data_IF_018361884451
#
_entry.id   IF_018361884451
#
_cell.length_a   1.000
_cell.length_b   1.000
_cell.length_c   1.000
_cell.angle_alpha   90.00
_cell.angle_beta   90.00
_cell.angle_gamma   90.00
#
_symmetry.space_group_name_H-M   'P 1'
#
loop_
_entity.id
_entity.type
_entity.pdbx_description
1 polymer ?
#
# COMPACT_ATOMS: atom_id res chain seq x y z
N UNK A 1 -15.57 -2.05 65.72
CA UNK A 1 -16.27 -2.70 64.55
C UNK A 1 -16.42 -1.79 63.32
N UNK A 2 -16.23 -1.36 62.65
CA UNK A 2 -15.84 -2.49 61.35
C UNK A 2 -14.99 -1.51 60.03
N UNK A 3 -14.03 -1.51 59.28
CA UNK A 3 -13.71 -0.36 58.34
C UNK A 3 -12.47 -1.51 57.40
N UNK A 4 -13.19 -3.02 57.64
CA UNK A 4 -12.15 -4.12 57.23
C UNK A 4 -13.47 -4.93 55.83
N UNK A 5 -13.93 -4.29 55.24
CA UNK A 5 -14.63 -4.77 54.15
C UNK A 5 -14.35 -4.75 52.68
N UNK A 6 -13.64 -3.85 52.55
CA UNK A 6 -13.24 -2.81 51.14
C UNK A 6 -12.00 -3.00 50.45
N UNK A 7 -11.29 -4.33 50.65
CA UNK A 7 -10.03 -4.86 50.22
C UNK A 7 -9.95 -6.29 49.84
N UNK A 8 -10.65 -6.67 49.03
CA UNK A 8 -10.39 -7.77 48.13
C UNK A 8 -10.85 -7.87 46.84
N UNK A 9 -11.62 -7.14 46.38
CA UNK A 9 -11.85 -6.46 45.21
C UNK A 9 -10.57 -5.87 43.90
N UNK A 10 -9.85 -5.19 44.51
CA UNK A 10 -8.15 -5.25 43.69
C UNK A 10 -7.24 -5.88 43.43
N UNK A 11 -7.40 -7.34 44.17
CA UNK A 11 -6.18 -7.85 44.17
C UNK A 11 -6.58 -9.32 43.29
N UNK A 12 -7.95 -9.24 41.95
CA UNK A 12 -7.89 -10.37 41.01
C UNK A 12 -7.31 -9.48 39.86
N UNK A 13 -7.12 -8.35 39.68
CA UNK A 13 -6.60 -7.49 38.26
C UNK A 13 -5.58 -8.14 38.19
N UNK A 14 -4.42 -7.70 39.31
CA UNK A 14 -3.15 -7.76 39.13
C UNK A 14 -2.79 -9.29 38.11
N UNK A 15 -3.25 -10.05 38.40
CA UNK A 15 -2.78 -11.43 38.50
C UNK A 15 -3.23 -11.82 36.64
N UNK A 16 -3.88 -11.19 35.62
CA UNK A 16 -4.22 -11.64 34.66
C UNK A 16 -2.85 -10.72 33.76
N UNK A 17 -2.86 -9.58 34.30
CA UNK A 17 -1.77 -8.77 33.38
C UNK A 17 -0.70 -9.30 33.77
N UNK A 18 0.21 -10.21 34.13
CA UNK A 18 1.56 -10.86 34.39
C UNK A 18 1.68 -12.47 33.63
N UNK A 19 0.94 -12.35 32.89
CA UNK A 19 0.70 -13.89 31.97
C UNK A 19 0.84 -13.42 30.69
N UNK A 20 1.35 -12.37 30.30
CA UNK A 20 1.15 -12.00 28.60
C UNK A 20 2.78 -11.52 28.40
N UNK A 21 3.56 -11.53 29.44
CA UNK A 21 5.50 -11.57 29.29
C UNK A 21 5.94 -12.75 28.67
N UNK A 22 5.35 -13.89 28.61
CA UNK A 22 6.19 -15.10 28.43
C UNK A 22 5.92 -15.70 27.09
N UNK A 23 6.68 -15.51 26.43
CA UNK A 23 6.57 -16.87 25.44
C UNK A 23 5.76 -16.70 23.52
N UNK A 24 7.13 -16.14 23.11
CA UNK A 24 7.03 -16.93 21.41
C UNK A 24 8.52 -16.19 21.04
N UNK A 25 9.84 -17.66 21.31
CA UNK A 25 10.80 -17.71 20.97
C UNK A 25 10.23 -18.70 19.44
N UNK A 26 10.15 -18.40 18.80
CA UNK A 26 9.90 -20.02 17.37
C UNK A 26 10.65 -19.41 17.11
N UNK A 27 11.77 -20.60 17.22
CA UNK A 27 12.96 -20.99 16.45
C UNK A 27 12.43 -21.51 15.39
N UNK A 28 12.27 -21.19 14.54
CA UNK A 28 12.05 -21.91 12.80
C UNK A 28 13.18 -22.77 12.08
N UNK A 29 12.69 -23.96 12.32
CA UNK A 29 13.62 -25.08 11.56
C UNK A 29 13.22 -24.73 10.05
N UNK A 30 14.29 -24.62 9.34
CA UNK A 30 14.00 -24.64 7.82
C UNK A 30 14.01 -26.29 7.56
N UNK A 31 12.79 -26.80 6.77
CA UNK A 31 12.50 -27.86 6.53
C UNK A 31 13.05 -27.59 4.71
N UNK A 32 14.58 -28.30 4.79
CA UNK A 32 14.80 -28.77 3.17
C UNK A 32 14.17 -29.21 2.68
N UNK A 33 13.85 -28.21 1.75
CA UNK A 33 12.73 -29.00 0.39
C UNK A 33 13.22 -29.88 -0.53
N UNK A 34 12.82 -31.13 -0.70
CA UNK A 34 12.96 -32.26 -1.42
C UNK A 34 13.66 -31.35 -2.75
N UNK A 35 14.43 -31.89 -3.72
CA UNK A 35 15.23 -31.96 -4.89
C UNK A 35 13.98 -32.04 -5.60
N UNK A 36 13.34 -31.75 -6.68
CA UNK A 36 12.80 -32.10 -7.41
C UNK A 36 13.84 -31.77 -8.72
N UNK A 37 14.16 -32.63 -9.38
CA UNK A 37 14.70 -32.60 -10.52
C UNK A 37 13.31 -32.71 -11.68
N UNK A 38 13.02 -31.51 -12.33
CA UNK A 38 12.37 -30.93 -13.67
C UNK A 38 13.09 -30.08 -14.63
N UNK A 39 13.37 -30.09 -15.61
CA UNK A 39 14.19 -29.69 -16.76
C UNK A 39 14.01 -27.79 -16.76
N UNK A 40 15.28 -27.21 -16.71
CA UNK A 40 15.53 -25.68 -17.00
C UNK A 40 14.59 -25.36 -18.16
N UNK A 41 13.19 -24.37 -17.89
CA UNK A 41 13.29 -23.45 -18.85
C UNK A 41 13.11 -22.03 -18.81
N UNK A 42 13.58 -20.85 -18.93
CA UNK A 42 14.10 -19.70 -18.99
C UNK A 42 12.62 -19.09 -19.22
N UNK A 43 11.42 -19.33 -17.91
CA UNK A 43 10.84 -18.61 -17.54
C UNK A 43 11.45 -17.17 -17.22
N UNK A 44 11.33 -15.76 -18.10
CA UNK A 44 11.45 -14.66 -17.56
C UNK A 44 10.65 -14.62 -16.30
N UNK A 45 10.78 -14.91 -15.04
CA UNK A 45 10.32 -14.16 -14.24
C UNK A 45 10.02 -12.68 -14.57
N UNK A 46 8.90 -12.06 -14.47
CA UNK A 46 8.49 -11.12 -15.07
C UNK A 46 8.15 -10.55 -13.39
N UNK A 47 9.43 -9.94 -12.92
CA UNK A 47 9.67 -9.42 -11.62
C UNK A 47 8.75 -8.54 -11.44
N UNK A 48 7.64 -8.98 -10.53
CA UNK A 48 6.60 -8.38 -10.54
C UNK A 48 7.00 -7.31 -9.69
N UNK A 49 7.36 -6.08 -10.16
CA UNK A 49 7.40 -4.85 -9.89
C UNK A 49 6.63 -4.21 -8.39
N UNK A 50 7.57 -4.37 -7.47
CA UNK A 50 7.01 -3.81 -6.24
C UNK A 50 5.67 -3.13 -6.40
N UNK A 51 4.99 -2.81 -5.86
CA UNK A 51 3.75 -2.16 -5.91
C UNK A 51 4.25 -0.96 -5.31
N UNK A 52 4.82 -1.37 -3.76
CA UNK A 52 5.76 0.20 -3.20
C UNK A 52 7.02 -0.20 -3.07
N UNK A 53 7.60 0.20 -2.68
CA UNK A 53 9.14 0.28 -2.12
C UNK A 53 9.51 0.50 -0.81
N UNK A 54 8.12 0.85 -0.27
CA UNK A 54 7.40 1.37 1.28
C UNK A 54 6.23 -0.03 1.66
N UNK A 55 6.49 0.16 2.79
CA UNK A 55 4.77 0.01 3.52
C UNK A 55 3.73 0.50 3.18
N UNK A 56 3.47 1.77 3.49
CA UNK A 56 2.63 2.63 3.12
C UNK A 56 2.35 3.03 1.82
N UNK A 57 3.69 2.53 0.93
CA UNK A 57 2.90 2.51 -0.73
C UNK A 57 2.73 1.75 -1.48
N UNK A 58 3.10 0.49 -0.78
CA UNK A 58 2.34 -1.16 -1.19
C UNK A 58 0.93 -1.19 -0.72
N UNK A 59 0.83 -1.02 0.25
CA UNK A 59 -0.69 -0.59 0.91
C UNK A 59 -1.84 -0.34 -0.43
N UNK A 60 -1.18 1.38 -0.52
CA UNK A 60 -1.73 2.34 -1.23
C UNK A 60 -1.97 2.05 -2.78
N UNK A 61 -1.02 1.51 -3.17
CA UNK A 61 -1.28 1.25 -4.51
C UNK A 61 -1.98 -0.06 -4.82
N UNK A 62 -1.97 -1.00 -3.42
CA UNK A 62 -2.95 -2.26 -3.45
C UNK A 62 -4.33 -1.48 -3.63
N UNK A 63 -4.54 -0.46 -2.74
CA UNK A 63 -5.95 -0.08 -2.53
C UNK A 63 -6.34 0.86 -3.72
N UNK A 64 -5.35 1.38 -4.13
CA UNK A 64 -5.55 1.79 -6.01
C UNK A 64 -6.05 1.50 -6.75
N UNK A 65 -5.45 -0.29 -7.16
CA UNK A 65 -6.28 -0.88 -7.56
C UNK A 65 -7.15 -1.65 -7.42
N UNK A 66 -7.53 -2.32 -6.15
CA UNK A 66 -8.81 -2.67 -5.90
C UNK A 66 -9.92 -1.57 -5.99
N UNK A 67 -10.07 -0.43 -5.67
CA UNK A 67 -10.61 0.91 -6.06
C UNK A 67 -11.07 1.54 -7.26
N UNK A 68 -10.23 1.61 -7.77
CA UNK A 68 -10.52 1.99 -9.51
C UNK A 68 -10.62 0.75 -10.17
N UNK A 69 -10.74 -0.67 -9.70
CA UNK A 69 -11.15 -1.66 -10.23
C UNK A 69 -10.89 -1.84 -11.79
N UNK A 70 -11.55 -2.35 -13.07
CA UNK A 70 -10.92 -1.98 -14.03
C UNK A 70 -10.61 -0.74 -14.52
N UNK A 71 -10.56 -0.02 -14.07
CA UNK A 71 -10.46 1.34 -15.14
C UNK A 71 -8.93 1.13 -14.71
N UNK A 72 -8.12 0.39 -14.22
CA UNK A 72 -6.27 0.30 -13.96
C UNK A 72 -6.24 -1.14 -13.93
N UNK A 73 -5.13 -0.74 -15.07
CA UNK A 73 -4.68 -2.75 -15.27
C UNK A 73 -3.23 -2.40 -14.54
N UNK A 74 -2.44 -1.99 -14.10
CA UNK A 74 -1.18 -1.63 -12.91
C UNK A 74 -1.56 -0.42 -12.41
N UNK A 75 -0.83 -0.34 -10.67
CA UNK A 75 -0.14 0.78 -10.21
C UNK A 75 0.71 0.53 -8.99
N UNK A 76 1.81 1.83 -9.30
CA UNK A 76 2.77 1.77 -8.48
C UNK A 76 3.43 2.62 -7.70
N UNK A 77 3.71 3.07 -6.38
CA UNK A 77 4.58 4.12 -5.68
C UNK A 77 5.36 3.53 -5.09
N UNK A 78 6.17 4.65 -5.80
CA UNK A 78 7.78 5.16 -5.57
C UNK A 78 7.86 6.47 -4.27
N UNK A 79 8.53 6.25 -3.73
CA UNK A 79 9.33 7.20 -2.40
C UNK A 79 7.79 7.77 -1.65
N UNK A 80 7.13 7.45 -1.88
CA UNK A 80 5.60 7.98 -0.83
C UNK A 80 5.31 9.20 -1.83
N UNK A 81 5.92 9.91 -2.90
CA UNK A 81 5.49 11.31 -3.87
C UNK A 81 5.26 10.79 -5.01
N UNK A 82 5.20 9.58 -5.34
CA UNK A 82 5.08 9.52 -6.58
C UNK A 82 4.02 8.05 -7.14
N UNK A 83 2.91 8.18 -7.59
CA UNK A 83 2.08 7.58 -8.06
C UNK A 83 2.42 7.03 -9.66
N UNK A 84 2.76 6.10 -10.11
CA UNK A 84 2.07 5.74 -11.36
C UNK A 84 1.13 4.26 -11.93
N UNK A 85 0.28 5.06 -12.35
CA UNK A 85 -0.59 4.26 -12.85
C UNK A 85 -0.69 3.63 -14.48
N UNK A 86 -1.11 2.82 -14.93
CA UNK A 86 -1.48 1.99 -15.85
C UNK A 86 -3.45 1.68 -16.19
N UNK A 87 -3.68 3.21 -17.22
CA UNK A 87 -5.30 3.29 -17.01
C UNK A 87 -5.33 1.69 -18.57
N UNK A 88 -7.06 1.32 -18.10
CA UNK A 88 -7.19 -0.06 -18.97
C UNK A 88 -7.87 0.89 -20.38
N UNK A 89 -8.10 0.21 -21.41
CA UNK A 89 -8.72 0.35 -22.51
C UNK A 89 -10.40 0.98 -22.15
N UNK A 90 -10.47 0.44 -21.11
CA UNK A 90 -12.08 1.05 -20.75
C UNK A 90 -11.96 2.83 -20.69
N UNK A 91 -10.79 3.56 -19.85
CA UNK A 91 -10.54 4.58 -19.89
C UNK A 91 -10.81 5.87 -21.05
N UNK A 92 -12.01 6.42 -20.99
CA UNK A 92 -11.88 7.33 -22.64
C UNK A 92 -11.23 8.51 -22.25
N UNK A 93 -10.53 9.02 -23.37
CA UNK A 93 -9.74 10.63 -23.51
C UNK A 93 -10.09 11.53 -22.38
N UNK A 94 -11.70 11.54 -22.28
CA UNK A 94 -11.97 12.51 -21.86
C UNK A 94 -11.87 12.28 -20.15
N UNK A 95 -11.76 11.28 -20.21
CA UNK A 95 -12.04 10.42 -18.52
C UNK A 95 -10.46 10.60 -17.87
N UNK A 96 -9.27 10.56 -18.68
CA UNK A 96 -8.23 10.53 -17.99
C UNK A 96 -8.20 12.14 -17.06
N UNK A 97 -8.35 13.31 -17.71
CA UNK A 97 -7.60 14.30 -16.45
C UNK A 97 -8.68 14.23 -15.27
N UNK A 98 -10.42 13.51 -15.18
CA UNK A 98 -11.03 13.74 -13.86
C UNK A 98 -10.62 12.21 -12.98
N UNK A 99 -10.07 11.42 -13.83
CA UNK A 99 -9.67 10.41 -13.29
C UNK A 99 -8.27 10.62 -12.70
N UNK A 100 -7.17 11.11 -12.88
CA UNK A 100 -5.97 11.92 -12.61
C UNK A 100 -6.30 12.86 -11.37
N UNK A 101 -7.22 13.45 -11.35
CA UNK A 101 -7.93 14.01 -10.04
C UNK A 101 -7.61 13.72 -9.34
N UNK A 102 -9.08 12.85 -9.38
CA UNK A 102 -9.28 11.85 -8.19
C UNK A 102 -8.10 11.45 -7.58
N UNK A 103 -7.03 10.24 -8.15
CA UNK A 103 -5.95 10.00 -8.00
C UNK A 103 -4.88 10.52 -6.99
N UNK A 104 -5.06 11.94 -7.30
CA UNK A 104 -4.01 12.97 -6.91
C UNK A 104 -4.88 12.98 -5.30
N UNK A 105 -6.19 13.75 -5.11
CA UNK A 105 -6.67 13.76 -4.44
C UNK A 105 -6.77 12.16 -3.29
N UNK A 106 -7.00 11.63 -3.55
CA UNK A 106 -6.55 10.14 -3.00
C UNK A 106 -5.26 9.87 -2.58
N UNK A 107 -4.20 10.37 -3.53
CA UNK A 107 -2.95 10.02 -2.87
C UNK A 107 -2.49 11.30 -2.02
N UNK A 108 -3.17 12.17 -2.03
CA UNK A 108 -2.90 13.76 -0.84
C UNK A 108 -3.04 13.60 0.33
N UNK A 109 -4.39 12.43 1.02
CA UNK A 109 -5.08 11.44 2.05
C UNK A 109 -4.12 11.24 2.71
N UNK A 110 -3.11 10.12 1.80
CA UNK A 110 -2.25 9.04 2.58
C UNK A 110 -1.03 9.05 2.67
N UNK A 111 -0.55 10.84 1.70
CA UNK A 111 0.96 11.17 1.93
C UNK A 111 0.66 12.87 1.96
N UNK A 112 0.26 13.19 3.14
CA UNK A 112 -0.22 14.78 3.09
C UNK A 112 1.61 15.32 3.60
N UNK A 113 1.02 17.09 3.71
CA UNK A 113 2.20 17.90 3.89
C UNK A 113 3.70 17.65 2.59
N UNK A 114 3.30 17.17 1.89
CA UNK A 114 4.49 17.31 0.41
C UNK A 114 4.12 16.84 -1.16
N UNK A 115 5.05 17.72 -1.81
CA UNK A 115 4.58 17.76 -3.20
C UNK A 115 4.47 15.90 -3.87
N UNK A 116 3.48 16.37 -4.44
CA UNK A 116 2.69 14.68 -5.00
C UNK A 116 3.08 14.51 -7.00
N UNK A 117 3.82 13.51 -7.52
CA UNK A 117 3.13 13.17 -8.62
C UNK A 117 2.50 11.90 -9.18
N UNK A 118 1.54 12.10 -9.96
CA UNK A 118 0.58 11.38 -10.58
C UNK A 118 1.02 11.14 -12.20
N UNK A 119 1.34 9.71 -12.30
CA UNK A 119 2.14 9.47 -13.89
C UNK A 119 1.06 8.80 -14.52
N UNK A 120 0.29 8.93 -15.43
CA UNK A 120 -0.61 8.29 -16.18
C UNK A 120 -0.37 7.70 -17.76
N UNK A 121 -0.10 6.43 -17.51
CA UNK A 121 -0.05 5.54 -19.03
C UNK A 121 -1.03 4.93 -19.47
N UNK A 122 -1.13 5.17 -20.76
CA UNK A 122 -1.96 4.45 -21.67
C UNK A 122 -1.49 2.93 -21.79
N UNK A 123 -2.56 2.20 -22.26
CA UNK A 123 -2.57 -0.02 -22.09
C UNK A 123 -1.19 -0.05 -22.83
N UNK A 124 -0.69 0.70 -23.71
CA UNK A 124 0.87 0.28 -23.90
C UNK A 124 2.06 0.85 -23.56
N UNK A 125 1.49 1.37 -22.19
CA UNK A 125 3.00 2.12 -21.30
C UNK A 125 3.33 3.54 -21.61
N UNK A 126 2.97 4.22 -22.28
CA UNK A 126 3.34 5.44 -22.71
C UNK A 126 2.16 6.39 -21.76
N UNK A 127 3.57 7.40 -21.16
CA UNK A 127 3.32 8.32 -20.41
C UNK A 127 2.36 9.43 -20.95
N UNK A 128 0.63 9.34 -20.94
CA UNK A 128 -0.02 10.62 -21.52
C UNK A 128 -0.63 11.77 -21.01
N UNK A 129 -0.32 11.45 -19.36
CA UNK A 129 -0.53 13.10 -18.60
C UNK A 129 0.10 12.34 -17.60
N UNK A 130 0.74 13.95 -16.67
CA UNK A 130 1.63 13.98 -15.52
C UNK A 130 0.32 14.51 -14.76
N UNK A 131 0.14 14.37 -13.55
CA UNK A 131 -0.91 15.68 -12.63
C UNK A 131 0.42 15.83 -11.06
N UNK A 132 0.93 17.01 -11.43
CA UNK A 132 1.74 17.15 -9.86
C UNK A 132 1.01 18.22 -9.20
N UNK A 133 0.53 17.45 -8.00
CA UNK A 133 0.22 18.58 -6.74
C UNK A 133 1.65 19.18 -6.08
N UNK A 134 1.13 20.37 -6.10
CA UNK A 134 2.20 21.67 -5.29
C UNK A 134 1.61 21.63 -3.60
N UNK A 135 2.25 21.13 -2.78
CA UNK A 135 1.52 21.39 -1.22
C UNK A 135 1.74 23.00 -0.85
N UNK A 136 2.37 23.79 -1.62
CA UNK A 136 2.54 25.33 -0.81
C UNK A 136 1.29 26.00 -1.45
N UNK A 137 0.92 25.80 -2.72
CA UNK A 137 0.13 26.22 -3.67
C UNK A 137 -1.70 25.51 -3.72
N UNK A 138 -1.65 24.45 -2.59
CA UNK A 138 -2.77 23.65 -3.26
C UNK A 138 -2.99 22.97 -4.34
N UNK A 139 -2.00 23.00 -5.40
CA UNK A 139 -3.01 23.44 -6.57
C UNK A 139 -2.51 22.04 -7.80
N UNK A 140 -3.22 21.78 -8.20
CA UNK A 140 -2.65 20.60 -9.49
C UNK A 140 -2.64 20.87 -10.47
N UNK A 141 -1.52 21.31 -11.18
CA UNK A 141 -1.11 20.94 -12.68
C UNK A 141 -0.51 19.95 -13.31
N UNK A 142 -0.94 20.25 -14.72
CA UNK A 142 -0.95 19.21 -15.59
C UNK A 142 -0.33 18.89 -16.62
N UNK A 143 0.16 18.27 -16.94
CA UNK A 143 1.41 18.30 -18.43
C UNK A 143 1.69 16.86 -19.23
#
# INVERSE_FOLDING_TARGET
>A
MSIFQRSTRQLMVFVLVCILFLTTACTGVSPSSPKSLAPARPIATLQKLQIGNTTAGQEFGTWVLQTAGELLSDAYVRDNDKLGVVISDKVTPTDVQPLARSLVQGFRRNFPNQDLSVLLYAPDQKLILTANYDNQTQQVKYE
#
